data_IF_083647708514
#
_entry.id   IF_083647708514
#
_cell.length_a   1.000
_cell.length_b   1.000
_cell.length_c   1.000
_cell.angle_alpha   90.00
_cell.angle_beta   90.00
_cell.angle_gamma   90.00
#
_symmetry.space_group_name_H-M   'P 1'
#
loop_
_entity.id
_entity.type
_entity.pdbx_description
1 polymer ?
#
# COMPACT_ATOMS: atom_id res chain seq x y z
N UNK A 1 0.78 -25.23 -9.42
CA UNK A 1 -0.06 -25.15 -8.18
C UNK A 1 -0.11 -23.15 -8.51
N UNK A 2 -1.70 -22.71 -7.98
CA UNK A 2 -2.22 -21.03 -7.51
C UNK A 2 -1.57 -21.12 -6.99
N UNK A 3 -0.24 -20.06 -6.26
CA UNK A 3 -0.39 -19.45 -4.59
C UNK A 3 -1.44 -18.64 -4.06
N UNK A 4 -1.43 -18.92 -2.77
CA UNK A 4 -2.37 -18.24 -2.07
C UNK A 4 -1.99 -16.61 -1.85
N UNK A 5 -2.97 -16.40 -0.78
CA UNK A 5 -2.61 -14.68 -0.59
C UNK A 5 -1.58 -14.74 -0.01
N UNK A 6 -1.45 -15.91 0.98
CA UNK A 6 -0.21 -15.81 2.47
C UNK A 6 1.20 -15.24 1.16
N UNK A 7 1.49 -16.70 -0.19
CA UNK A 7 2.54 -16.43 -0.95
C UNK A 7 2.16 -15.37 -1.46
N UNK A 8 1.28 -14.92 -1.59
CA UNK A 8 1.56 -13.21 -3.04
C UNK A 8 1.82 -12.35 -1.88
N UNK A 9 1.36 -12.07 -0.61
CA UNK A 9 2.01 -11.19 0.29
C UNK A 9 3.31 -11.09 0.54
N UNK A 10 4.13 -12.53 0.56
CA UNK A 10 5.15 -12.63 0.71
C UNK A 10 6.15 -12.14 0.05
N UNK A 11 5.68 -12.45 -1.53
CA UNK A 11 6.62 -11.99 -2.61
C UNK A 11 6.12 -10.76 -3.19
N UNK A 12 5.24 -9.91 -2.70
CA UNK A 12 5.29 -8.59 -2.40
C UNK A 12 6.10 -8.26 -1.16
N UNK A 13 6.06 -8.46 0.00
CA UNK A 13 7.32 -8.01 0.97
C UNK A 13 8.42 -7.93 0.68
N UNK A 14 8.71 -9.10 -0.27
CA UNK A 14 10.13 -9.28 -0.65
C UNK A 14 10.56 -8.38 -1.41
N UNK A 15 9.92 -7.97 -2.62
CA UNK A 15 10.00 -6.67 -3.58
C UNK A 15 9.96 -5.21 -2.72
N UNK A 16 9.24 -5.45 -1.46
CA UNK A 16 9.33 -4.23 -1.11
C UNK A 16 10.61 -4.17 -0.36
N UNK A 17 11.31 -4.58 0.04
CA UNK A 17 12.56 -4.85 1.24
C UNK A 17 13.71 -4.98 -0.24
N UNK A 18 13.79 -5.41 -1.04
CA UNK A 18 14.63 -5.25 -2.54
C UNK A 18 14.89 -4.37 -3.03
N UNK A 19 13.13 -3.75 -3.16
CA UNK A 19 12.99 -2.04 -3.79
C UNK A 19 13.23 -2.54 -5.28
N UNK A 20 12.50 -3.66 -5.51
CA UNK A 20 12.02 -4.15 -6.91
C UNK A 20 10.89 -3.95 -7.29
N UNK A 21 11.22 -2.82 -7.73
CA UNK A 21 9.37 -1.98 -8.92
C UNK A 21 9.12 -3.00 -9.77
N UNK A 22 10.13 -3.21 -10.34
CA UNK A 22 9.61 -3.90 -11.45
C UNK A 22 8.85 -4.91 -11.79
N UNK A 23 9.58 -5.77 -10.65
CA UNK A 23 8.58 -7.23 -10.31
C UNK A 23 7.80 -7.27 -9.63
N UNK A 24 7.73 -6.04 -8.81
CA UNK A 24 6.52 -5.93 -7.80
C UNK A 24 5.20 -5.32 -8.96
N UNK A 25 5.66 -4.66 -10.03
CA UNK A 25 4.46 -4.48 -10.93
C UNK A 25 4.06 -5.94 -11.57
N UNK A 26 4.84 -6.97 -11.70
CA UNK A 26 4.76 -8.02 -12.58
C UNK A 26 4.03 -8.64 -11.50
N UNK A 27 4.26 -8.88 -10.17
CA UNK A 27 3.40 -9.31 -9.43
C UNK A 27 2.31 -8.67 -9.32
N UNK A 28 1.95 -7.64 -8.95
CA UNK A 28 0.63 -6.73 -8.90
C UNK A 28 0.09 -7.05 -10.39
N UNK A 29 0.34 -7.11 -11.67
CA UNK A 29 -0.71 -7.72 -12.35
C UNK A 29 -1.19 -8.93 -12.15
N UNK A 30 -0.44 -9.63 -12.10
CA UNK A 30 -0.65 -10.94 -11.82
C UNK A 30 -1.50 -11.18 -10.91
N UNK A 31 -1.72 -10.35 -9.84
CA UNK A 31 -2.91 -10.82 -8.89
C UNK A 31 -4.13 -10.48 -9.86
N UNK A 32 -4.33 -9.22 -10.69
CA UNK A 32 -5.07 -8.74 -11.20
C UNK A 32 -5.75 -9.28 -12.24
N UNK A 33 -5.20 -10.02 -12.88
CA UNK A 33 -4.54 -11.41 -14.03
C UNK A 33 -5.54 -12.41 -13.41
N UNK A 34 -5.34 -12.92 -12.49
CA UNK A 34 -5.67 -14.11 -11.32
C UNK A 34 -7.24 -13.87 -10.81
N UNK A 35 -7.73 -12.82 -11.12
CA UNK A 35 -8.79 -12.35 -9.90
C UNK A 35 -9.08 -12.33 -8.76
N UNK A 36 -7.63 -12.06 -8.29
CA UNK A 36 -7.26 -11.46 -6.51
C UNK A 36 -8.03 -10.42 -6.07
N UNK A 37 -9.06 -10.29 -5.05
CA UNK A 37 -9.08 -8.98 -4.66
C UNK A 37 -8.61 -7.92 -4.28
N UNK A 38 -8.74 -7.04 -4.37
CA UNK A 38 -7.79 -5.93 -3.95
C UNK A 38 -8.72 -5.75 -2.54
N UNK A 39 -8.39 -6.55 -1.42
CA UNK A 39 -8.40 -6.31 -0.30
C UNK A 39 -7.86 -5.49 1.10
N UNK A 40 -7.69 -5.17 2.16
CA UNK A 40 -7.02 -4.65 2.95
C UNK A 40 -5.45 -5.35 3.11
N UNK A 41 -5.52 -6.75 2.84
CA UNK A 41 -4.23 -7.45 3.31
C UNK A 41 -3.11 -7.19 1.82
N UNK A 42 -4.23 -7.52 0.48
CA UNK A 42 -3.42 -7.75 -0.79
C UNK A 42 -3.29 -5.75 -0.83
N UNK A 43 -3.66 -5.27 -0.64
CA UNK A 43 -3.56 -4.02 -0.76
C UNK A 43 -2.23 -3.02 -0.07
N UNK A 44 -2.81 -3.38 1.52
CA UNK A 44 -1.80 -2.85 2.11
C UNK A 44 -0.24 -3.30 1.65
N UNK A 45 0.39 -4.23 1.46
CA UNK A 45 1.45 -4.86 1.05
C UNK A 45 1.65 -4.43 -0.02
N UNK A 46 0.53 -4.54 -1.11
CA UNK A 46 0.87 -3.44 -2.46
C UNK A 46 1.45 -1.86 -2.12
N UNK A 47 0.75 -1.14 -1.22
CA UNK A 47 0.54 -0.19 -0.70
C UNK A 47 2.18 0.83 -0.30
N UNK A 48 2.97 -1.07 0.62
CA UNK A 48 4.19 -0.70 1.15
C UNK A 48 5.21 -1.07 0.51
N UNK A 49 4.58 -1.77 -0.30
CA UNK A 49 5.98 -2.40 -1.80
C UNK A 49 6.28 -1.15 -2.84
N UNK A 50 4.77 -0.67 -3.33
CA UNK A 50 5.26 0.75 -4.07
C UNK A 50 6.04 1.80 -3.43
N UNK A 51 5.35 2.29 -2.25
CA UNK A 51 6.02 3.06 -1.38
C UNK A 51 7.52 2.83 -1.10
N UNK A 52 8.03 2.07 -0.68
CA UNK A 52 9.31 1.57 -0.24
C UNK A 52 9.78 1.25 -1.98
N UNK A 53 9.66 1.33 -2.65
CA UNK A 53 10.31 1.14 -4.30
C UNK A 53 10.00 2.65 -4.53
N UNK A 54 9.42 3.91 -4.06
CA UNK A 54 9.22 5.22 -4.26
C UNK A 54 8.87 5.10 -5.83
N UNK A 55 7.36 4.49 -5.89
CA UNK A 55 6.27 5.07 -6.73
C UNK A 55 5.25 5.29 -5.83
N UNK A 56 5.46 6.17 -5.55
CA UNK A 56 4.05 6.69 -4.98
C UNK A 56 2.91 7.19 -5.32
N UNK A 57 2.91 7.45 -6.91
CA UNK A 57 1.79 7.63 -7.90
C UNK A 57 0.92 6.61 -7.46
N UNK A 58 1.72 5.17 -7.71
CA UNK A 58 1.15 3.77 -8.21
C UNK A 58 0.66 3.44 -6.13
N UNK A 59 1.48 3.67 -4.98
CA UNK A 59 0.63 3.52 -3.92
C UNK A 59 -0.38 4.28 -3.72
N UNK A 60 -0.42 5.48 -3.87
CA UNK A 60 -2.16 6.23 -3.59
C UNK A 60 -3.08 5.50 -4.77
N UNK A 61 -2.53 5.50 -5.70
CA UNK A 61 -3.66 4.60 -6.65
C UNK A 61 -4.44 3.34 -6.00
N UNK A 62 -3.28 2.44 -5.63
CA UNK A 62 -3.95 1.22 -4.83
C UNK A 62 -4.66 2.29 -2.99
N UNK A 63 -4.18 2.60 -2.47
CA UNK A 63 -4.90 3.33 -1.68
C UNK A 63 -6.25 3.81 -1.26
N UNK A 64 -6.75 4.81 -2.98
CA UNK A 64 -7.52 5.20 -3.32
C UNK A 64 -8.84 4.09 -3.49
N UNK A 65 -8.21 2.80 -4.48
CA UNK A 65 -8.76 1.94 -4.82
C UNK A 65 -9.77 1.27 -3.81
N UNK A 66 -8.93 1.15 -2.89
CA UNK A 66 -9.30 0.28 -1.66
C UNK A 66 -10.39 0.57 -0.52
N UNK A 67 -11.63 -0.38 -0.69
CA UNK A 67 -12.83 0.01 -0.08
C UNK A 67 -12.24 0.50 1.42
N UNK A 68 -11.79 -0.42 1.89
CA UNK A 68 -12.06 -0.71 3.44
C UNK A 68 -10.16 -0.39 3.55
N UNK A 69 -9.85 0.78 4.43
CA UNK A 69 -8.53 1.05 4.64
C UNK A 69 -8.19 0.74 6.00
N UNK A 70 -7.09 0.28 6.90
CA UNK A 70 -6.75 0.15 7.74
C UNK A 70 -5.10 1.20 8.53
N UNK A 71 -4.83 1.21 9.98
CA UNK A 71 -4.31 1.91 9.99
C UNK A 71 -2.78 2.02 9.31
N UNK A 72 -2.58 0.95 9.03
CA UNK A 72 -1.38 0.19 8.19
C UNK A 72 -1.19 0.59 7.35
N UNK A 73 -2.36 0.66 6.29
CA UNK A 73 -2.47 1.30 4.83
C UNK A 73 -2.06 2.87 5.23
N UNK A 74 -2.15 3.21 6.12
CA UNK A 74 -2.17 5.38 6.59
C UNK A 74 -0.39 5.49 6.21
N UNK A 75 -0.22 4.31 7.68
CA UNK A 75 1.33 4.32 7.93
C UNK A 75 2.16 3.95 6.90
N UNK A 76 2.14 2.91 5.89
CA UNK A 76 2.64 2.80 5.02
C UNK A 76 2.68 3.97 3.81
N UNK A 77 1.52 4.71 3.70
CA UNK A 77 1.57 5.92 2.78
C UNK A 77 2.58 6.87 3.30
N UNK A 78 1.77 7.37 4.53
CA UNK A 78 2.78 8.58 4.96
C UNK A 78 4.47 8.72 4.77
N UNK A 79 4.61 7.49 5.59
CA UNK A 79 6.15 6.85 5.54
C UNK A 79 6.50 6.70 4.22
N UNK A 80 6.47 6.42 2.82
CA UNK A 80 6.38 6.49 1.71
C UNK A 80 6.57 8.16 1.58
N UNK A 81 5.49 8.80 1.58
CA UNK A 81 5.37 9.88 1.50
C UNK A 81 6.58 11.34 1.89
N UNK A 82 6.97 10.79 3.16
CA UNK A 82 7.78 11.62 3.68
C UNK A 82 9.10 11.10 3.71
N UNK A 83 9.58 9.65 3.54
CA UNK A 83 10.93 9.45 3.35
C UNK A 83 10.96 10.16 1.51
N UNK A 84 10.22 10.16 0.86
CA UNK A 84 10.45 10.23 -0.17
C UNK A 84 10.45 11.92 -1.28
N UNK A 85 10.09 12.11 0.38
CA UNK A 85 10.55 13.79 -0.01
C UNK A 85 8.92 14.60 -0.15
N UNK A 86 8.10 14.10 -0.16
CA UNK A 86 6.27 14.37 0.08
C UNK A 86 5.69 14.67 1.24
N UNK A 87 6.81 16.19 1.89
CA UNK A 87 6.14 16.02 3.08
C UNK A 87 4.73 16.87 4.05
N UNK A 88 4.57 17.83 2.24
CA UNK A 88 2.92 18.36 3.06
C UNK A 88 1.88 17.17 2.61
N UNK A 89 2.10 16.32 1.30
CA UNK A 89 1.21 15.45 1.21
C UNK A 89 1.20 14.16 2.36
N UNK A 90 2.22 14.25 3.34
CA UNK A 90 2.42 12.78 3.81
C UNK A 90 1.99 14.09 5.99
N UNK A 91 1.98 15.12 5.94
CA UNK A 91 1.22 16.16 7.41
C UNK A 91 -0.40 16.36 6.71
N UNK A 92 -0.46 16.26 5.67
CA UNK A 92 -2.50 16.21 5.20
C UNK A 92 -2.94 14.97 5.64
N UNK A 93 -2.05 13.60 5.28
CA UNK A 93 -2.68 12.50 5.78
C UNK A 93 -2.79 12.39 6.75
N UNK A 94 -1.19 12.54 8.08
CA UNK A 94 -1.75 12.45 9.38
C UNK A 94 -2.45 13.21 9.52
N UNK A 95 -2.80 14.20 9.21
CA UNK A 95 -3.97 15.49 9.70
C UNK A 95 -5.38 14.63 9.54
N UNK A 96 -5.69 13.92 8.43
CA UNK A 96 -6.81 13.14 8.13
C UNK A 96 -6.96 11.78 9.20
N UNK A 97 -5.55 11.39 9.60
CA UNK A 97 -5.69 10.31 10.61
C UNK A 97 -6.28 11.23 12.25
N UNK A 98 -5.46 11.93 12.37
CA UNK A 98 -5.90 12.45 13.50
C UNK A 98 -7.41 12.88 13.14
N UNK A 99 -8.35 13.37 12.29
CA UNK A 99 -9.75 14.08 12.79
C UNK A 99 -10.42 12.45 12.49
N UNK A 100 -9.88 11.91 12.00
CA UNK A 100 -10.90 10.07 12.07
C UNK A 100 -11.03 9.80 13.70
N UNK A 101 -9.90 9.64 14.46
CA UNK A 101 -9.50 9.22 15.52
C UNK A 101 -10.30 9.96 16.68
N UNK A 102 -10.36 11.47 16.30
CA UNK A 102 -11.02 11.99 17.05
C UNK A 102 -12.27 12.02 17.47
N UNK A 103 -13.00 11.15 16.67
CA UNK A 103 -14.43 11.27 16.33
C UNK A 103 -14.72 10.21 17.74
N UNK A 104 -16.40 10.67 18.26
CA UNK A 104 -16.33 9.95 19.67
C UNK A 104 -16.75 8.60 19.61
N UNK A 105 -17.39 7.97 18.76
CA UNK A 105 -17.03 6.40 18.33
C UNK A 105 -16.52 5.77 17.54
N UNK A 106 -15.09 6.30 17.45
CA UNK A 106 -13.76 6.11 16.76
C UNK A 106 -13.37 5.03 17.64
#
# INVERSE_FOLDING_TARGET
MIPDEVTMTTVISACAHLGALDLGKEVHLYLVLQGFELDVYIGSSLIDMYAKCGSIDRALLVFYKLQTKNLFCWNCLIDGLATHGYVEEALRMFGEIERKRIRPNA
#
